data_IF_051882735289
#
_entry.id   IF_051882735289
#
_cell.length_a   1.000
_cell.length_b   1.000
_cell.length_c   1.000
_cell.angle_alpha   90.00
_cell.angle_beta   90.00
_cell.angle_gamma   90.00
#
_symmetry.space_group_name_H-M   'P 1'
#
loop_
_entity.id
_entity.type
_entity.pdbx_description
1 polymer ?
#
# COMPACT_ATOMS: atom_id res chain seq x y z
N UNK A 1 16.66 11.18 -6.74
CA UNK A 1 15.23 11.64 -7.22
C UNK A 1 14.74 10.45 -8.22
N UNK A 2 13.58 9.74 -7.99
CA UNK A 2 13.29 8.62 -9.02
C UNK A 2 11.63 9.38 -9.73
N UNK A 3 12.10 9.34 -10.86
CA UNK A 3 10.95 9.49 -12.11
C UNK A 3 10.71 8.83 -12.81
N UNK A 4 9.63 8.65 -13.23
CA UNK A 4 8.98 8.03 -14.57
C UNK A 4 7.99 9.31 -15.64
N UNK A 5 8.18 9.30 -16.25
CA UNK A 5 7.39 10.25 -17.46
C UNK A 5 7.88 11.32 -16.97
N UNK A 6 8.49 12.08 -16.12
CA UNK A 6 8.99 13.54 -15.74
C UNK A 6 8.00 13.90 -14.81
N UNK A 7 7.03 12.35 -13.80
CA UNK A 7 6.70 12.56 -12.52
C UNK A 7 7.29 11.93 -11.64
N UNK A 8 7.40 12.46 -10.45
CA UNK A 8 7.91 11.86 -9.35
C UNK A 8 7.20 10.39 -8.14
N UNK A 9 7.87 9.24 -8.54
CA UNK A 9 7.25 8.29 -8.13
C UNK A 9 7.24 7.56 -6.53
N UNK A 10 7.41 8.52 -5.97
CA UNK A 10 7.51 8.09 -4.25
C UNK A 10 7.76 6.81 -3.79
N UNK A 11 8.43 5.41 -4.22
CA UNK A 11 8.59 4.53 -4.53
C UNK A 11 8.71 3.97 -2.97
N UNK A 12 8.57 4.38 -1.98
CA UNK A 12 8.73 3.89 -0.18
C UNK A 12 7.23 3.57 -0.17
N UNK A 13 7.31 2.42 0.98
CA UNK A 13 5.96 1.89 1.88
C UNK A 13 5.87 3.14 2.64
N UNK A 14 4.63 2.91 3.24
CA UNK A 14 4.01 3.63 4.39
C UNK A 14 3.33 2.63 5.06
N UNK A 15 3.45 3.00 6.46
CA UNK A 15 3.12 1.56 7.77
C UNK A 15 1.96 2.64 8.62
N UNK A 16 1.17 2.42 9.11
CA UNK A 16 0.28 2.38 10.30
C UNK A 16 -0.12 1.61 11.10
N UNK A 17 -0.51 2.44 12.57
CA UNK A 17 -0.80 1.28 12.96
C UNK A 17 -2.39 1.85 13.50
N UNK A 18 -3.37 0.47 13.74
CA UNK A 18 -4.71 0.90 14.63
C UNK A 18 -4.36 1.11 16.20
N UNK A 19 -4.75 2.62 16.50
CA UNK A 19 -4.49 3.29 17.90
C UNK A 19 -5.84 3.15 18.16
N UNK A 20 -6.82 2.53 17.90
CA UNK A 20 -8.45 2.87 18.56
C UNK A 20 -8.22 1.84 19.70
N UNK A 21 -9.72 1.86 19.82
CA UNK A 21 -10.74 1.07 21.15
C UNK A 21 -11.03 -0.03 20.41
N UNK A 22 -11.38 -0.26 18.97
CA UNK A 22 -11.78 -1.31 18.40
C UNK A 22 -10.97 -2.78 18.61
N UNK A 23 -11.82 -3.50 18.09
CA UNK A 23 -11.13 -5.28 17.56
C UNK A 23 -9.64 -5.13 16.96
N UNK A 24 -9.70 -4.02 16.65
CA UNK A 24 -8.04 -4.86 15.40
C UNK A 24 -6.82 -3.63 15.69
N UNK A 25 -6.80 -3.30 17.55
CA UNK A 25 -6.46 -2.54 17.86
C UNK A 25 -4.86 -3.03 18.47
N UNK A 26 -3.70 -2.80 17.69
CA UNK A 26 -2.41 -2.88 17.20
C UNK A 26 -2.04 -3.34 16.02
N UNK A 27 -3.27 -3.77 14.84
CA UNK A 27 -3.07 -4.20 13.79
C UNK A 27 -2.39 -3.14 13.39
N UNK A 28 -1.20 -3.72 12.14
CA UNK A 28 -0.06 -3.09 11.28
C UNK A 28 -1.18 -2.72 10.08
N UNK A 29 -1.49 -1.56 9.00
CA UNK A 29 -1.43 -1.54 7.74
C UNK A 29 -0.13 -1.37 6.91
N UNK A 30 0.08 -2.33 6.37
CA UNK A 30 1.78 -1.16 5.17
C UNK A 30 1.07 -1.34 3.72
N UNK A 31 0.86 0.13 2.88
CA UNK A 31 1.05 0.21 1.48
C UNK A 31 2.19 0.43 0.63
N UNK A 32 2.04 -0.05 -0.30
CA UNK A 32 3.24 0.28 -1.24
C UNK A 32 2.96 0.40 -2.68
N UNK A 33 3.47 0.97 -3.49
CA UNK A 33 3.60 0.88 -5.16
C UNK A 33 4.21 -0.36 -5.16
N UNK A 34 3.77 -1.30 -5.99
CA UNK A 34 4.38 -2.64 -6.79
C UNK A 34 4.07 -3.14 -8.02
N UNK A 35 5.44 -2.78 -9.12
CA UNK A 35 4.57 -3.41 -10.15
C UNK A 35 4.21 -4.97 -10.05
N UNK A 36 2.82 -5.27 -11.03
CA UNK A 36 2.59 -6.64 -10.98
C UNK A 36 2.17 -7.02 -12.52
N UNK A 37 2.95 -7.46 -13.35
CA UNK A 37 4.17 -8.59 -13.16
C UNK A 37 5.30 -7.43 -13.14
N UNK A 38 6.40 -7.98 -12.38
CA UNK A 38 7.72 -7.37 -12.41
C UNK A 38 8.16 -6.76 -13.62
N UNK A 39 8.37 -5.50 -14.19
CA UNK A 39 8.67 -5.03 -15.01
C UNK A 39 7.78 -4.48 -15.71
N UNK A 40 6.34 -3.92 -14.87
CA UNK A 40 5.13 -3.79 -16.16
C UNK A 40 5.47 -2.39 -16.86
N UNK A 41 6.80 -2.29 -17.08
CA UNK A 41 6.75 -0.40 -18.10
C UNK A 41 6.90 0.39 -16.46
N UNK A 42 6.65 0.47 -15.46
CA UNK A 42 7.23 1.30 -14.67
C UNK A 42 5.28 1.95 -14.21
N UNK A 43 4.46 0.66 -14.32
CA UNK A 43 3.03 1.25 -14.04
C UNK A 43 3.19 0.31 -12.57
N UNK A 44 3.29 0.62 -11.62
CA UNK A 44 2.69 0.21 -10.62
C UNK A 44 1.31 0.55 -10.18
N UNK A 45 0.66 -0.54 -9.85
CA UNK A 45 -0.43 -0.25 -8.85
C UNK A 45 -0.06 -0.85 -6.96
N UNK A 46 -1.15 0.02 -6.87
CA UNK A 46 -1.20 0.23 -4.56
C UNK A 46 -1.47 -1.20 -4.40
N UNK A 47 -1.11 -1.78 -3.42
CA UNK A 47 -1.12 -2.90 -2.66
C UNK A 47 -1.29 -2.55 -1.08
N UNK A 48 -1.86 -3.21 -0.33
CA UNK A 48 -2.27 -3.44 1.12
C UNK A 48 -1.76 -4.56 1.38
N UNK A 49 -1.09 -4.69 2.90
CA UNK A 49 -0.91 -6.28 3.35
C UNK A 49 -1.39 -5.40 5.28
N UNK A 50 -1.54 -6.20 6.16
CA UNK A 50 -2.20 -6.10 7.46
C UNK A 50 -1.03 -7.50 8.02
N UNK A 51 -0.59 -6.90 9.41
CA UNK A 51 -0.06 -8.38 10.31
C UNK A 51 -0.80 -7.88 11.66
N UNK A 52 -1.20 -8.71 12.37
CA UNK A 52 -1.88 -9.18 13.87
C UNK A 52 -1.22 -9.29 14.78
N UNK A 53 0.45 -9.39 14.42
CA UNK A 53 1.16 -10.09 15.40
C UNK A 53 2.29 -9.29 15.39
N UNK A 54 2.30 -8.13 15.41
CA UNK A 54 3.15 -7.35 15.67
C UNK A 54 4.05 -7.18 14.68
N UNK A 55 3.83 -7.07 12.93
CA UNK A 55 4.92 -7.61 12.09
C UNK A 55 5.61 -8.88 12.13
N UNK A 56 5.00 -10.18 13.09
CA UNK A 56 5.86 -11.08 12.98
C UNK A 56 5.43 -11.40 11.40
N UNK A 57 4.04 -11.35 10.93
CA UNK A 57 3.44 -12.14 10.11
C UNK A 57 2.36 -11.05 9.42
N UNK A 58 2.17 -11.69 7.86
CA UNK A 58 1.85 -10.44 6.86
C UNK A 58 0.54 -11.70 6.08
N UNK A 59 -0.63 -11.18 6.07
CA UNK A 59 -1.62 -11.91 4.91
C UNK A 59 -1.06 -11.85 3.62
N UNK A 60 -1.60 -12.44 2.57
CA UNK A 60 -1.53 -11.86 1.09
C UNK A 60 -1.75 -10.33 1.03
N UNK A 61 -0.96 -10.18 -0.08
CA UNK A 61 -1.24 -8.47 -0.82
C UNK A 61 -2.51 -8.44 -1.98
N UNK A 62 -3.25 -7.32 -1.03
CA UNK A 62 -4.47 -7.11 -1.53
C UNK A 62 -4.02 -5.97 -2.69
N UNK A 63 -4.41 -6.05 -3.90
CA UNK A 63 -4.41 -4.71 -4.77
C UNK A 63 -5.92 -3.69 -4.49
N UNK A 64 -5.46 -2.68 -4.38
CA UNK A 64 -6.20 -1.32 -3.77
C UNK A 64 -7.09 -0.32 -4.66
N UNK A 65 -6.54 -0.37 -5.83
CA UNK A 65 -6.63 0.67 -7.05
C UNK A 65 -7.80 -0.59 -7.70
N UNK A 66 -8.64 -0.31 -8.74
CA UNK A 66 -9.76 -0.51 -9.73
C UNK A 66 -9.83 -0.93 -10.83
N UNK A 67 -8.79 -0.68 -11.06
CA UNK A 67 -8.46 -0.80 -12.63
C UNK A 67 -8.43 -1.89 -13.77
N UNK A 68 -8.93 -2.38 -14.79
CA UNK A 68 -9.28 -3.45 -15.24
C UNK A 68 -7.68 -4.51 -15.44
N UNK A 69 -7.19 -3.18 -15.88
CA UNK A 69 -5.68 -3.76 -16.39
C UNK A 69 -4.13 -2.90 -16.01
N UNK A 70 -3.72 -3.75 -14.93
CA UNK A 70 -2.38 -3.10 -14.39
C UNK A 70 -1.32 -2.54 -15.24
N UNK A 71 -1.59 -2.75 -16.32
CA UNK A 71 -0.62 -2.40 -17.06
C UNK A 71 -0.89 -0.93 -17.97
N UNK A 72 -2.13 -0.09 -17.38
CA UNK A 72 -2.17 1.01 -18.63
C UNK A 72 -2.25 1.84 -17.74
N UNK A 73 -2.21 2.31 -16.27
CA UNK A 73 -2.18 4.00 -15.90
C UNK A 73 -0.77 3.23 -14.44
N UNK A 74 -0.52 4.80 -13.86
CA UNK A 74 0.42 4.79 -13.38
C UNK A 74 0.28 5.08 -12.04
N UNK A 75 0.00 3.95 -11.14
CA UNK A 75 -0.45 4.42 -8.64
C UNK A 75 0.91 4.18 -8.39
N UNK A 76 0.72 5.99 -8.28
CA UNK A 76 2.11 6.39 -7.10
C UNK A 76 1.60 7.03 -6.05
N UNK A 77 2.66 7.13 -4.85
CA UNK A 77 2.59 8.03 -3.96
C UNK A 77 1.31 7.43 -2.81
N UNK A 78 1.47 6.30 -2.64
CA UNK A 78 0.33 5.61 -1.66
C UNK A 78 0.49 6.84 -0.52
N UNK A 79 -0.92 6.98 0.53
CA UNK A 79 -0.83 7.69 1.93
C UNK A 79 -1.79 6.26 2.62
N UNK A 80 -1.42 6.26 3.96
CA UNK A 80 -2.43 5.44 4.58
C UNK A 80 -2.51 6.18 6.09
N UNK A 81 -3.42 6.22 6.71
CA UNK A 81 -4.24 6.39 8.06
C UNK A 81 -5.07 6.22 8.38
N UNK A 82 -4.96 5.88 9.74
CA UNK A 82 -5.97 4.97 11.14
C UNK A 82 -6.71 6.03 11.73
N UNK A 83 -8.31 5.64 11.61
CA UNK A 83 -8.53 6.50 12.54
C UNK A 83 -8.63 5.77 13.74
N UNK A 84 -8.31 7.11 14.71
CA UNK A 84 -8.37 6.99 16.33
C UNK A 84 -9.28 6.35 17.55
N UNK A 85 -10.66 6.74 16.68
CA UNK A 85 -12.31 6.25 17.25
C UNK A 85 -12.74 4.79 16.77
N UNK A 86 -12.44 4.67 15.63
CA UNK A 86 -13.19 3.30 14.80
C UNK A 86 -12.45 2.86 14.29
N UNK A 87 -10.45 2.92 13.88
CA UNK A 87 -9.49 2.13 13.52
C UNK A 87 -10.12 2.48 11.68
#
# INVERSE_FOLDING_TARGET
>A
RHSVENMRTRPYPFITADNSFGPYRGRLYLVYAKNEPDGSGFKPDIWCRYSDDQGATWTSATRINDDPNPLDNHQWAPAIWCDKETG
#
